data_IF_610144802499
#
_entry.id   IF_610144802499
#
_cell.length_a   1.000
_cell.length_b   1.000
_cell.length_c   1.000
_cell.angle_alpha   90.00
_cell.angle_beta   90.00
_cell.angle_gamma   90.00
#
_symmetry.space_group_name_H-M   'P 1'
#
loop_
_entity.id
_entity.type
_entity.pdbx_description
1 polymer ?
#
# COMPACT_ATOMS: atom_id res chain seq x y z
N UNK A 1 -19.67 1.48 -8.28
CA UNK A 1 -18.35 2.03 -8.00
C UNK A 1 -17.68 1.13 -7.33
N UNK A 2 -16.23 0.83 -7.87
CA UNK A 2 -15.45 0.03 -7.14
C UNK A 2 -14.79 0.02 -5.75
N UNK A 3 -14.44 -0.80 -4.93
CA UNK A 3 -13.56 -0.49 -3.51
C UNK A 3 -12.65 0.11 -3.77
N UNK A 4 -11.73 0.42 -5.09
CA UNK A 4 -10.48 1.19 -5.35
C UNK A 4 -10.89 2.46 -5.76
N UNK A 5 -11.97 2.75 -6.31
CA UNK A 5 -12.86 4.13 -6.48
C UNK A 5 -13.00 4.39 -5.08
N UNK A 6 -13.59 4.01 -4.42
CA UNK A 6 -13.99 4.52 -2.96
C UNK A 6 -12.80 4.78 -2.30
N UNK A 7 -11.85 3.85 -2.07
CA UNK A 7 -10.13 4.26 -1.48
C UNK A 7 -9.30 5.47 -1.83
N UNK A 8 -9.91 5.60 -3.24
CA UNK A 8 -9.11 7.27 -3.98
C UNK A 8 -9.77 8.34 -4.18
N UNK A 9 -11.32 7.73 -3.85
CA UNK A 9 -11.87 9.02 -3.75
C UNK A 9 -11.87 9.45 -2.20
N UNK A 10 -11.80 8.59 -0.59
CA UNK A 10 -11.46 9.09 -0.09
C UNK A 10 -9.89 9.65 0.33
N UNK A 11 -9.16 8.87 -0.70
CA UNK A 11 -7.47 9.95 0.17
C UNK A 11 -7.78 11.21 -0.38
N UNK A 12 -8.47 11.74 -1.94
CA UNK A 12 -8.95 12.84 -1.77
C UNK A 12 -9.90 13.75 -0.91
N UNK A 13 -10.68 13.46 -0.28
CA UNK A 13 -11.83 13.73 1.15
C UNK A 13 -10.39 14.00 2.26
N UNK A 14 -9.95 13.26 2.46
CA UNK A 14 -8.59 13.44 3.46
C UNK A 14 -7.58 14.60 3.22
N UNK A 15 -7.41 14.85 1.75
CA UNK A 15 -6.27 15.99 0.93
C UNK A 15 -5.62 15.53 0.73
N UNK A 16 -5.05 14.16 0.44
CA UNK A 16 -4.01 13.59 -0.24
C UNK A 16 -4.17 13.81 -1.95
N UNK A 17 -3.50 14.82 -2.43
CA UNK A 17 -3.18 15.21 -3.67
C UNK A 17 -2.04 14.27 -4.92
N UNK A 18 -1.37 13.55 -3.78
CA UNK A 18 0.28 13.05 -4.32
C UNK A 18 0.27 11.44 -4.18
N UNK A 19 0.04 10.61 -5.22
CA UNK A 19 0.93 9.11 -4.60
C UNK A 19 2.31 8.57 -5.06
N UNK A 20 3.14 8.19 -4.62
CA UNK A 20 4.14 7.66 -4.53
C UNK A 20 3.61 6.07 -5.01
N UNK A 21 4.24 5.27 -6.03
CA UNK A 21 3.65 4.10 -6.78
C UNK A 21 4.62 3.42 -7.47
N UNK A 22 4.31 1.86 -7.38
CA UNK A 22 4.90 1.02 -8.11
C UNK A 22 4.06 0.21 -8.80
N UNK A 23 3.85 -0.31 -9.95
CA UNK A 23 2.19 -0.68 -10.34
C UNK A 23 2.39 -2.24 -10.49
N UNK A 24 1.58 -2.96 -10.05
CA UNK A 24 1.56 -4.18 -10.40
C UNK A 24 0.51 -4.66 -10.42
N UNK A 25 0.65 -6.11 -10.76
CA UNK A 25 -1.24 -6.90 -10.89
C UNK A 25 -1.72 -6.77 -9.48
N UNK A 26 -1.41 -6.79 -8.22
CA UNK A 26 -2.13 -6.83 -7.21
C UNK A 26 -2.87 -5.64 -7.02
N UNK A 27 -2.27 -4.50 -7.58
CA UNK A 27 -2.53 -3.60 -7.22
C UNK A 27 -3.58 -2.73 -8.46
N UNK A 28 -3.80 -3.36 -9.82
CA UNK A 28 -4.31 -2.33 -11.03
C UNK A 28 -5.14 -1.55 -10.50
N UNK A 29 -6.77 -2.78 -10.50
CA UNK A 29 -7.56 -1.07 -9.98
C UNK A 29 -7.31 -0.60 -9.14
N UNK A 30 -6.14 -0.29 -7.96
CA UNK A 30 -5.95 1.28 -7.33
C UNK A 30 -5.40 1.88 -7.99
N UNK A 31 -4.45 1.82 -8.79
CA UNK A 31 -3.77 2.60 -9.56
C UNK A 31 -4.51 3.28 -10.91
N UNK A 32 -5.43 2.46 -11.15
CA UNK A 32 -6.42 3.13 -12.12
C UNK A 32 -7.19 4.14 -11.71
N UNK A 33 -7.93 3.75 -10.10
CA UNK A 33 -8.17 4.11 -9.64
C UNK A 33 -8.05 5.51 -9.12
N UNK A 34 -6.86 5.61 -8.70
CA UNK A 34 -5.81 6.75 -8.61
C UNK A 34 -5.80 7.79 -9.61
N UNK A 35 -5.47 7.39 -10.27
CA UNK A 35 -5.42 7.97 -11.90
C UNK A 35 -6.26 8.92 -12.33
N UNK A 36 -7.93 7.67 -12.08
CA UNK A 36 -9.54 8.60 -12.76
C UNK A 36 -9.88 9.52 -11.53
N UNK A 37 -9.59 9.18 -10.05
CA UNK A 37 -9.81 10.08 -8.95
C UNK A 37 -8.76 12.00 -9.41
N UNK A 38 -8.29 11.68 -10.50
CA UNK A 38 -7.45 13.05 -10.52
C UNK A 38 -6.37 13.33 -9.47
N UNK A 39 -5.60 12.11 -8.64
CA UNK A 39 -4.83 12.59 -8.04
C UNK A 39 -2.86 12.32 -8.41
N UNK A 40 -2.28 13.12 -8.56
CA UNK A 40 -1.15 12.72 -9.11
C UNK A 40 -0.33 12.04 -8.68
N UNK A 41 0.65 11.48 -9.50
CA UNK A 41 0.90 10.11 -9.01
C UNK A 41 2.61 9.94 -9.59
N UNK A 42 3.06 9.42 -8.79
CA UNK A 42 4.97 9.63 -9.02
C UNK A 42 5.29 8.31 -9.18
N UNK A 43 5.51 7.62 -10.36
CA UNK A 43 5.86 6.52 -10.42
C UNK A 43 7.51 5.84 -9.87
N UNK A 44 7.21 5.03 -9.27
CA UNK A 44 8.86 4.66 -8.57
C UNK A 44 9.32 3.32 -9.89
N UNK A 45 10.69 3.11 -9.45
CA UNK A 45 11.42 1.69 -10.43
C UNK A 45 11.68 0.67 -8.96
N UNK A 46 11.09 0.71 -7.54
CA UNK A 46 11.54 -0.17 -6.61
C UNK A 46 10.74 0.37 -5.83
N UNK A 47 9.90 -0.96 -4.65
CA UNK A 47 8.96 -0.49 -4.14
C UNK A 47 9.20 -0.12 -2.60
N UNK A 48 10.89 -0.10 -2.53
CA UNK A 48 10.80 0.57 -1.53
C UNK A 48 11.13 2.15 -1.07
N UNK A 49 11.49 2.32 -2.49
CA UNK A 49 11.34 3.94 -2.54
C UNK A 49 9.96 4.57 -2.47
N UNK A 50 8.89 3.65 -2.98
CA UNK A 50 7.65 4.75 -2.98
C UNK A 50 7.19 5.27 -1.28
N UNK A 51 7.39 4.13 -0.57
CA UNK A 51 7.48 4.72 0.91
C UNK A 51 8.58 5.89 1.68
N UNK A 52 9.36 5.58 1.15
CA UNK A 52 10.80 6.50 1.51
C UNK A 52 10.26 8.07 0.49
N UNK A 53 9.52 8.17 -0.32
CA UNK A 53 9.16 9.21 -0.73
C UNK A 53 7.92 9.94 -0.20
N UNK A 54 7.28 9.21 0.15
CA UNK A 54 6.02 8.90 0.76
C UNK A 54 6.27 9.50 2.01
N UNK A 55 7.18 9.45 2.62
CA UNK A 55 7.74 10.03 4.04
C UNK A 55 8.33 11.61 3.99
N UNK A 56 9.09 11.29 3.13
CA UNK A 56 10.27 12.50 2.68
C UNK A 56 9.14 13.49 2.42
N UNK A 57 8.18 13.17 1.45
CA UNK A 57 6.65 14.22 1.11
C UNK A 57 5.98 14.42 2.85
N UNK A 58 5.98 13.83 3.35
CA UNK A 58 5.14 13.61 4.44
C UNK A 58 5.80 14.97 5.72
N UNK A 59 7.00 14.60 5.69
CA UNK A 59 7.57 15.29 6.60
C UNK A 59 8.61 16.89 6.15
N UNK A 60 8.21 17.46 4.84
CA UNK A 60 8.43 18.65 4.14
C UNK A 60 7.34 19.17 3.87
N UNK A 61 6.16 18.72 3.45
CA UNK A 61 4.90 19.02 3.26
C UNK A 61 3.96 19.29 4.34
N UNK A 62 3.85 18.45 5.50
CA UNK A 62 3.56 18.27 7.00
C UNK A 62 1.74 18.16 6.30
N UNK A 63 1.88 16.69 5.84
CA UNK A 63 0.48 16.37 5.28
C UNK A 63 1.28 14.82 5.31
N UNK A 64 -0.29 14.28 5.12
CA UNK A 64 0.10 12.46 4.98
C UNK A 64 0.58 12.38 3.45
N UNK A 65 1.42 11.26 3.93
CA UNK A 65 2.22 10.81 2.35
C UNK A 65 1.46 9.70 2.47
N UNK A 66 1.90 9.61 0.85
CA UNK A 66 0.74 8.10 0.51
C UNK A 66 1.78 7.62 -0.13
N UNK A 67 2.02 5.87 -0.13
CA UNK A 67 2.49 5.11 -0.54
C UNK A 67 1.69 3.66 -1.25
N UNK A 68 1.48 3.44 -2.97
CA UNK A 68 0.82 2.44 -3.50
C UNK A 68 1.89 1.34 -3.79
N UNK A 69 1.91 0.15 -3.65
CA UNK A 69 2.56 -1.03 -3.99
C UNK A 69 1.50 -2.71 -4.22
N UNK A 70 2.10 -3.19 -5.22
CA UNK A 70 1.57 -4.19 -5.58
C UNK A 70 1.55 -5.43 -4.36
N UNK A 71 0.77 -6.65 -4.53
CA UNK A 71 0.81 -7.28 -3.57
C UNK A 71 2.08 -8.42 -3.44
N UNK A 72 2.37 -9.09 -2.21
CA UNK A 72 2.78 -10.06 -2.03
C UNK A 72 4.63 -9.62 -1.78
N UNK A 73 5.59 -10.07 -2.50
CA UNK A 73 6.98 -9.93 -2.28
C UNK A 73 6.96 -7.83 -2.68
N UNK A 74 6.66 -7.46 -3.58
CA UNK A 74 5.90 -5.89 -3.41
C UNK A 74 5.50 -4.87 -1.97
N UNK A 75 5.03 -5.62 -1.70
CA UNK A 75 4.63 -5.17 -0.25
C UNK A 75 5.36 -5.30 0.92
N UNK A 76 6.01 -6.53 1.14
CA UNK A 76 7.30 -6.46 1.91
C UNK A 76 8.70 -5.95 1.63
N UNK A 77 8.93 -5.50 -0.13
CA UNK A 77 9.60 -4.81 -0.16
C UNK A 77 9.43 -3.16 -0.09
N UNK A 78 8.20 -2.85 0.12
CA UNK A 78 8.34 -2.00 1.19
C UNK A 78 8.52 -1.14 2.67
N UNK A 79 8.65 -2.43 3.21
CA UNK A 79 9.15 -2.35 4.46
C UNK A 79 10.43 -1.34 4.62
N UNK A 80 11.12 -1.61 4.73
CA UNK A 80 12.23 -0.85 4.43
C UNK A 80 11.74 1.01 4.67
N UNK A 81 11.18 1.52 4.03
CA UNK A 81 10.90 2.94 4.29
C UNK A 81 9.34 3.14 4.89
N UNK A 82 8.89 1.75 5.64
CA UNK A 82 7.62 1.79 6.48
C UNK A 82 8.73 2.07 7.76
N UNK A 83 9.38 1.34 7.76
CA UNK A 83 10.67 1.04 9.34
C UNK A 83 10.88 2.94 9.68
N UNK A 84 11.34 3.30 7.99
CA UNK A 84 11.93 4.99 7.94
C UNK A 84 10.89 5.74 8.93
N UNK A 85 9.84 5.68 8.18
CA UNK A 85 8.97 6.35 8.72
C UNK A 85 7.97 5.94 10.08
N UNK A 86 8.51 4.95 10.47
CA UNK A 86 7.89 4.93 11.82
C UNK A 86 8.89 5.49 13.12
N UNK A 87 10.40 4.89 12.46
CA UNK A 87 11.51 5.88 13.47
C UNK A 87 11.27 7.07 13.40
N UNK A 88 10.91 8.32 12.09
CA UNK A 88 10.98 9.23 12.13
C UNK A 88 9.57 9.99 12.48
N UNK A 89 8.72 9.25 12.96
CA UNK A 89 6.91 9.57 13.36
C UNK A 89 6.76 10.67 11.96
N UNK A 90 7.08 10.13 11.00
CA UNK A 90 6.16 10.49 9.83
C UNK A 90 4.84 10.03 9.59
N UNK A 91 3.62 10.73 9.09
CA UNK A 91 2.60 10.53 9.20
C UNK A 91 2.46 9.98 7.52
N UNK A 92 2.29 8.30 6.98
CA UNK A 92 2.30 7.68 5.77
C UNK A 92 1.57 7.00 5.88
N UNK A 93 0.41 6.39 4.74
CA UNK A 93 -0.11 5.22 4.33
C UNK A 93 0.27 4.69 3.25
N UNK A 94 0.62 3.26 3.55
CA UNK A 94 0.85 2.23 2.51
C UNK A 94 -0.38 1.76 2.08
N UNK A 95 -0.83 1.53 1.15
CA UNK A 95 -1.81 0.69 0.81
C UNK A 95 -1.07 -0.57 -0.65
N UNK A 96 -1.49 -1.94 -0.33
CA UNK A 96 -0.96 -2.83 -0.57
C UNK A 96 -2.25 -3.17 -1.52
N UNK A 97 -1.78 -3.95 -2.96
CA UNK A 97 -2.61 -4.69 -4.12
C UNK A 97 -2.67 -6.03 -2.80
N UNK A 98 -3.83 -6.84 -3.51
CA UNK A 98 -3.92 -8.19 -3.03
C UNK A 98 -4.39 -8.93 -4.13
N UNK A 99 -4.44 -10.41 -3.67
CA UNK A 99 -4.76 -11.17 -4.94
C UNK A 99 -6.52 -11.25 -4.41
N UNK A 100 -7.42 -11.78 -5.14
CA UNK A 100 -8.42 -11.84 -5.02
C UNK A 100 -8.84 -13.03 -3.73
N UNK A 101 -9.53 -12.12 -2.82
CA UNK A 101 -9.71 -12.83 -1.67
C UNK A 101 -10.09 -14.57 -1.33
N UNK A 102 -10.53 -14.90 -2.61
CA UNK A 102 -10.92 -16.23 -2.75
C UNK A 102 -9.29 -17.33 -2.99
N UNK A 103 -8.42 -16.34 -3.18
CA UNK A 103 -7.29 -16.74 -3.44
C UNK A 103 -6.03 -16.45 -2.33
N UNK A 104 -6.84 -15.95 -1.12
CA UNK A 104 -5.45 -15.52 -0.18
C UNK A 104 -5.87 -16.60 1.47
N UNK A 105 -4.71 -17.14 1.58
CA UNK A 105 -4.72 -18.53 2.82
C UNK A 105 -5.74 -17.87 3.76
N UNK A 106 -6.20 -16.47 3.97
CA UNK A 106 -7.21 -16.24 4.63
C UNK A 106 -8.69 -16.89 4.58
N UNK A 107 -8.87 -16.76 3.32
CA UNK A 107 -10.04 -17.93 2.93
C UNK A 107 -10.22 -19.13 2.87
N UNK A 108 -9.06 -19.50 3.07
CA UNK A 108 -8.80 -21.14 2.96
C UNK A 108 -9.13 -21.78 4.48
N UNK A 109 -9.10 -20.56 5.44
CA UNK A 109 -9.48 -21.46 7.13
C UNK A 109 -8.69 -22.39 7.52
N UNK A 110 -7.19 -22.87 6.68
CA UNK A 110 -6.53 -23.84 6.84
C UNK A 110 -4.96 -22.99 7.37
N UNK A 111 -4.59 -23.07 8.78
CA UNK A 111 -3.32 -23.06 9.33
C UNK A 111 -2.31 -23.92 8.81
N UNK A 112 -2.77 -24.97 7.48
CA UNK A 112 -1.44 -25.35 7.38
C UNK A 112 -0.82 -25.66 5.81
N UNK A 113 -1.42 -24.31 5.28
CA UNK A 113 -1.57 -23.50 4.04
C UNK A 113 -0.62 -22.40 4.14
N UNK A 114 0.52 -22.19 3.58
CA UNK A 114 1.64 -21.44 3.66
C UNK A 114 1.42 -20.13 2.77
N UNK A 115 1.01 -20.19 1.41
CA UNK A 115 0.52 -18.99 0.22
C UNK A 115 -0.57 -20.14 -0.42
N UNK A 116 -1.63 -19.47 -1.62
CA UNK A 116 -2.39 -19.92 -2.03
C UNK A 116 -2.46 -18.87 -3.34
N UNK A 117 -2.83 -18.02 -3.09
CA UNK A 117 -2.68 -17.13 -4.80
C UNK A 117 -1.26 -16.95 -5.58
N UNK A 118 -1.13 -16.23 -6.07
CA UNK A 118 -0.02 -15.97 -7.29
C UNK A 118 0.28 -14.60 -6.34
N UNK A 119 1.63 -15.06 -5.64
CA UNK A 119 2.51 -13.64 -4.94
C UNK A 119 1.87 -13.57 -3.76
N UNK A 120 0.87 -14.33 -2.84
CA UNK A 120 0.16 -13.98 -2.14
C UNK A 120 1.35 -14.11 -0.37
N UNK A 121 1.35 -12.87 0.03
CA UNK A 121 1.85 -12.96 1.31
C UNK A 121 0.70 -12.38 2.35
N UNK A 122 0.19 -12.69 3.62
CA UNK A 122 -0.20 -12.17 4.47
C UNK A 122 0.81 -11.05 5.10
N UNK A 123 1.18 -9.91 5.20
CA UNK A 123 1.14 -8.75 5.25
C UNK A 123 1.25 -8.08 6.34
N UNK A 124 0.12 -8.45 7.01
CA UNK A 124 -0.14 -7.44 8.18
C UNK A 124 0.63 -8.31 9.18
N UNK A 125 0.76 -9.40 9.65
CA UNK A 125 1.41 -9.75 10.98
C UNK A 125 2.93 -9.50 10.57
N UNK A 126 3.60 -9.15 9.71
CA UNK A 126 4.92 -8.84 9.39
C UNK A 126 4.91 -7.24 9.36
N UNK A 127 4.37 -6.22 9.27
CA UNK A 127 3.83 -4.95 9.69
C UNK A 127 3.33 -4.43 11.04
N UNK A 128 2.72 -4.76 11.43
CA UNK A 128 1.74 -4.57 12.45
C UNK A 128 2.87 -4.32 13.72
N UNK A 129 3.78 -4.90 13.68
CA UNK A 129 4.79 -3.51 14.95
C UNK A 129 5.14 -2.79 14.53
N UNK A 130 4.71 -2.28 13.28
CA UNK A 130 6.05 -0.86 12.86
C UNK A 130 4.31 0.05 12.02
N UNK A 131 3.32 -0.37 12.74
CA UNK A 131 2.17 0.68 12.09
C UNK A 131 1.22 1.13 13.71
N UNK A 132 0.71 1.51 13.56
CA UNK A 132 -0.87 2.02 14.43
C UNK A 132 -1.72 1.45 13.82
N UNK A 133 -2.27 1.09 12.72
CA UNK A 133 -2.95 0.22 12.02
C UNK A 133 -2.56 -0.47 10.86
N UNK A 134 -3.13 -1.95 10.97
CA UNK A 134 -2.74 -2.94 9.42
C UNK A 134 -3.87 -3.51 9.02
N UNK A 135 -4.72 -3.52 8.45
CA UNK A 135 -5.71 -4.54 8.23
C UNK A 135 -6.08 -5.39 6.24
N UNK A 136 -6.69 -6.03 6.36
CA UNK A 136 -6.85 -6.79 5.07
C UNK A 136 -7.94 -5.95 4.63
#
# INVERSE_FOLDING_TARGET
MRVADYVANFLKTVGVNEVFMLTGYGAMYLNDAIKLAGIKYYATRNEATAPIMAESYARLKKKIGVACVTAGPGSTNAIPGLAEAYVDSAPIIIISGQVDYAQTTHSTNSKKIRTFGTAEINIVPIVKPLTKYAEI
#
